data_IF_300000126502
#
_entry.id   IF_300000126502
#
_cell.length_a   1.000
_cell.length_b   1.000
_cell.length_c   1.000
_cell.angle_alpha   90.00
_cell.angle_beta   90.00
_cell.angle_gamma   90.00
#
_symmetry.space_group_name_H-M   'P 1'
#
loop_
_entity.id
_entity.type
_entity.pdbx_description
1 polymer ?
#
# COMPACT_ATOMS: atom_id res chain seq x y z
N UNK A 1 -18.42 70.37 30.66
CA UNK A 1 -18.59 69.44 29.41
C UNK A 1 -17.81 68.23 28.83
N UNK A 2 -17.94 66.94 29.36
CA UNK A 2 -17.30 66.11 28.87
C UNK A 2 -17.42 65.62 27.30
N UNK A 3 -16.44 65.25 26.73
CA UNK A 3 -15.89 64.64 25.46
C UNK A 3 -15.90 63.10 25.73
N UNK A 4 -17.39 62.79 25.26
CA UNK A 4 -17.32 61.02 24.31
C UNK A 4 -16.39 60.26 23.43
N UNK A 5 -15.45 59.88 23.86
CA UNK A 5 -14.50 59.13 22.58
C UNK A 5 -15.67 57.62 22.66
N UNK A 6 -16.25 57.77 21.53
CA UNK A 6 -16.47 55.95 21.00
C UNK A 6 -15.76 55.10 20.18
N UNK A 7 -15.32 54.46 20.90
CA UNK A 7 -14.36 53.16 20.50
C UNK A 7 -15.19 52.12 19.55
N UNK A 8 -14.46 51.99 17.85
CA UNK A 8 -15.25 50.90 17.03
C UNK A 8 -14.33 49.51 17.72
N UNK A 9 -15.16 48.73 18.41
CA UNK A 9 -14.44 47.28 18.47
C UNK A 9 -14.88 46.74 17.28
N UNK A 10 -13.36 46.14 16.04
CA UNK A 10 -13.86 45.56 14.74
C UNK A 10 -13.28 44.01 16.07
N UNK A 11 -14.57 43.09 15.43
CA UNK A 11 -14.56 41.79 16.04
C UNK A 11 -13.78 41.52 14.57
N UNK A 12 -12.43 40.97 14.26
CA UNK A 12 -11.63 39.55 13.76
C UNK A 12 -11.89 38.45 13.98
N UNK A 13 -13.25 37.71 13.20
CA UNK A 13 -14.04 36.73 13.07
C UNK A 13 -12.41 35.72 12.38
N UNK A 14 -11.75 35.52 13.43
CA UNK A 14 -10.45 34.42 12.85
C UNK A 14 -10.62 33.10 12.19
N UNK A 15 -11.01 33.13 10.94
CA UNK A 15 -11.23 31.52 10.31
C UNK A 15 -10.33 31.03 10.68
N UNK A 16 -10.33 29.85 11.45
CA UNK A 16 -9.38 28.67 11.89
C UNK A 16 -9.62 27.59 10.48
N UNK A 17 -8.21 28.40 9.77
CA UNK A 17 -7.75 27.37 8.40
C UNK A 17 -7.40 26.21 9.35
N UNK A 18 -8.16 25.30 9.10
CA UNK A 18 -7.65 24.00 9.77
C UNK A 18 -6.36 23.43 8.93
N UNK A 19 -5.57 23.24 9.37
CA UNK A 19 -4.23 22.25 9.13
C UNK A 19 -4.45 21.37 8.27
N UNK A 20 -4.10 20.71 7.14
CA UNK A 20 -4.37 19.94 6.85
C UNK A 20 -3.06 18.92 7.63
N UNK A 21 -3.69 18.02 7.85
CA UNK A 21 -3.07 16.28 8.69
C UNK A 21 -1.43 16.28 7.55
N UNK A 22 -0.22 15.97 8.32
CA UNK A 22 1.09 15.70 7.56
C UNK A 22 0.93 14.48 7.08
N UNK A 23 1.44 14.36 5.84
CA UNK A 23 1.49 13.38 4.74
C UNK A 23 2.10 12.15 5.75
N UNK A 24 1.36 10.69 5.96
CA UNK A 24 2.06 9.53 6.57
C UNK A 24 2.65 8.69 5.54
N UNK A 25 4.37 8.92 5.63
CA UNK A 25 5.02 8.01 4.74
C UNK A 25 5.10 6.82 4.36
N UNK A 26 4.36 6.33 5.46
CA UNK A 26 4.06 4.85 5.50
C UNK A 26 3.05 4.15 4.57
N UNK A 27 1.62 4.95 4.90
CA UNK A 27 0.85 4.64 4.02
C UNK A 27 0.47 4.68 2.44
N UNK A 28 0.04 3.80 2.11
CA UNK A 28 -0.05 3.54 0.38
C UNK A 28 -1.19 3.28 -0.15
N UNK A 29 -1.87 3.22 -1.60
CA UNK A 29 -2.84 2.73 -1.80
C UNK A 29 -2.60 1.42 -2.64
N UNK A 30 -2.97 0.15 -2.53
CA UNK A 30 -3.46 -0.77 -3.45
C UNK A 30 -4.70 -0.07 -4.32
N UNK A 31 -3.68 0.73 -5.91
CA UNK A 31 -5.17 1.07 -6.40
C UNK A 31 -5.53 0.20 -7.30
N UNK A 32 -6.93 -0.11 -7.39
CA UNK A 32 -8.04 -1.29 -8.18
C UNK A 32 -9.19 -0.50 -8.71
N UNK A 33 -8.23 0.03 -10.33
CA UNK A 33 -9.37 1.14 -11.37
C UNK A 33 -10.48 -0.26 -11.65
N UNK A 34 -11.76 0.79 -11.40
CA UNK A 34 -13.15 0.37 -11.48
C UNK A 34 -13.61 0.90 -12.63
N UNK A 35 -13.72 0.53 -14.13
CA UNK A 35 -14.55 1.66 -14.98
C UNK A 35 -16.35 1.62 -14.57
N UNK A 36 -16.91 0.56 -14.08
CA UNK A 36 -17.86 1.03 -13.99
C UNK A 36 -18.32 2.55 -12.94
N UNK A 37 -16.97 2.21 -12.22
CA UNK A 37 -17.01 3.54 -11.02
C UNK A 37 -15.68 4.74 -11.15
N UNK A 38 -15.82 5.27 -12.53
CA UNK A 38 -14.29 5.49 -12.86
C UNK A 38 -14.22 6.96 -11.65
N UNK A 39 -14.99 7.35 -10.90
CA UNK A 39 -14.70 8.50 -10.01
C UNK A 39 -14.64 8.59 -9.09
N UNK A 40 -14.70 6.93 -8.10
CA UNK A 40 -14.15 6.93 -7.04
C UNK A 40 -13.51 7.05 -6.68
N UNK A 41 -12.04 7.39 -7.34
CA UNK A 41 -10.61 7.85 -7.06
C UNK A 41 -10.86 9.29 -6.32
N UNK A 42 -11.95 9.93 -6.76
CA UNK A 42 -11.56 11.34 -5.87
C UNK A 42 -11.93 11.21 -4.68
N UNK A 43 -12.39 10.61 -3.79
CA UNK A 43 -12.82 10.61 -2.41
C UNK A 43 -11.29 10.06 -1.95
N UNK A 44 -10.47 9.38 -2.36
CA UNK A 44 -9.09 9.33 -1.79
C UNK A 44 -8.19 9.85 -2.23
N UNK A 45 -8.41 10.84 -3.17
CA UNK A 45 -6.93 11.73 -3.92
C UNK A 45 -7.32 13.21 -3.27
N UNK A 46 -8.64 13.74 -2.53
CA UNK A 46 -9.07 14.91 -2.06
C UNK A 46 -7.90 15.79 -0.72
N UNK A 47 -8.29 17.04 -1.01
CA UNK A 47 -7.24 17.42 -0.08
C UNK A 47 -7.01 16.79 1.16
N UNK A 48 -6.35 17.08 2.07
CA UNK A 48 -5.98 16.25 4.00
C UNK A 48 -5.71 15.27 3.62
N UNK A 49 -5.84 13.94 2.33
CA UNK A 49 -5.57 12.80 2.77
C UNK A 49 -3.68 12.89 3.39
N UNK A 50 -3.79 11.90 3.74
CA UNK A 50 -1.73 11.38 3.88
C UNK A 50 -1.42 10.40 3.59
N UNK A 51 -1.52 9.88 2.34
CA UNK A 51 -1.31 9.03 1.86
C UNK A 51 -0.06 9.52 0.49
N UNK A 52 0.99 8.84 0.35
CA UNK A 52 3.16 9.12 -0.32
C UNK A 52 2.88 8.27 -1.20
N UNK A 53 2.42 7.05 -1.48
CA UNK A 53 3.15 6.13 -2.97
C UNK A 53 1.59 5.70 -2.94
N UNK A 54 1.28 4.66 -3.81
CA UNK A 54 0.86 3.80 -4.59
C UNK A 54 1.26 2.66 -5.53
N UNK A 55 0.75 1.67 -5.72
CA UNK A 55 0.87 0.39 -6.75
C UNK A 55 -0.75 -0.22 -7.32
N UNK A 56 -0.40 -0.65 -8.55
CA UNK A 56 -1.90 -1.06 -9.05
C UNK A 56 -1.60 -2.22 -10.12
N UNK A 57 -0.85 -3.24 -9.44
CA UNK A 57 -0.34 -4.56 -10.11
C UNK A 57 0.45 -5.08 -11.79
N UNK A 58 0.41 -3.14 -12.32
CA UNK A 58 0.98 -3.25 -13.17
C UNK A 58 2.32 -2.25 -13.11
N UNK A 59 3.02 -2.32 -14.35
CA UNK A 59 4.09 -1.51 -14.69
C UNK A 59 4.21 -0.05 -15.05
N UNK A 60 2.63 0.55 -15.17
CA UNK A 60 2.98 1.82 -15.66
C UNK A 60 1.83 2.71 -14.66
N UNK A 61 1.82 4.08 -14.72
CA UNK A 61 1.18 4.69 -13.27
C UNK A 61 -0.36 4.51 -14.03
N UNK A 62 -1.63 4.54 -13.07
CA UNK A 62 -3.03 5.06 -13.46
C UNK A 62 -3.42 6.49 -13.60
N UNK A 63 -3.67 6.98 -15.23
CA UNK A 63 -3.64 8.19 -15.44
C UNK A 63 -5.01 8.69 -14.27
N UNK A 64 -5.24 8.28 -13.49
CA UNK A 64 -6.47 8.80 -12.73
C UNK A 64 -5.63 9.13 -11.54
N UNK A 65 -4.51 9.08 -11.32
CA UNK A 65 -4.03 9.66 -9.93
C UNK A 65 -3.08 10.58 -10.57
N UNK A 66 -2.77 11.04 -11.65
CA UNK A 66 -1.36 11.93 -12.37
C UNK A 66 -1.14 13.13 -11.90
N UNK A 67 -2.38 13.19 -11.01
CA UNK A 67 -2.61 14.45 -10.19
C UNK A 67 -2.07 14.62 -8.74
N UNK A 68 -1.91 13.52 -8.21
CA UNK A 68 -1.69 13.20 -6.58
C UNK A 68 -0.37 13.51 -5.99
N UNK A 69 0.64 13.72 -7.02
CA UNK A 69 1.95 13.82 -6.15
C UNK A 69 2.18 12.62 -5.85
N UNK A 70 1.89 11.39 -5.71
CA UNK A 70 2.25 10.05 -5.07
C UNK A 70 3.10 9.24 -5.95
N UNK A 71 4.33 8.81 -5.11
CA UNK A 71 5.34 7.90 -6.06
C UNK A 71 4.37 6.77 -6.56
N UNK A 72 4.79 6.49 -7.79
CA UNK A 72 4.32 5.22 -8.60
C UNK A 72 4.75 3.93 -7.84
N UNK A 73 5.14 3.14 -7.65
CA UNK A 73 5.78 1.89 -7.54
C UNK A 73 5.12 0.80 -8.64
N UNK A 74 6.42 0.62 -9.75
CA UNK A 74 5.86 -0.56 -10.86
C UNK A 74 5.79 -2.00 -10.20
N UNK A 75 5.04 -3.12 -10.47
CA UNK A 75 5.11 -3.93 -10.01
C UNK A 75 5.77 -4.72 -11.11
N UNK A 76 6.39 -5.93 -11.42
CA UNK A 76 6.51 -7.48 -11.62
C UNK A 76 5.26 -7.87 -10.88
N UNK A 77 4.40 -8.44 -11.93
CA UNK A 77 3.06 -9.32 -11.19
C UNK A 77 3.36 -10.58 -11.39
N UNK A 78 3.95 -11.05 -12.38
CA UNK A 78 4.47 -12.27 -12.74
C UNK A 78 5.22 -12.57 -14.10
N UNK A 79 5.74 -14.02 -13.89
CA UNK A 79 7.04 -14.02 -15.41
C UNK A 79 6.63 -13.57 -16.48
N UNK A 80 5.09 -13.43 -17.24
CA UNK A 80 4.81 -12.82 -18.32
C UNK A 80 5.20 -11.28 -18.23
N UNK A 81 5.73 -10.56 -17.08
CA UNK A 81 5.83 -9.11 -16.96
C UNK A 81 7.44 -8.54 -17.06
N UNK A 82 7.95 -10.09 -16.65
CA UNK A 82 9.67 -9.75 -16.11
C UNK A 82 10.14 -8.84 -17.20
N UNK A 83 10.47 -9.18 -18.29
CA UNK A 83 10.87 -8.78 -19.48
C UNK A 83 10.69 -7.59 -19.81
N UNK A 84 10.04 -6.50 -19.94
CA UNK A 84 9.28 -5.68 -19.85
C UNK A 84 9.44 -4.32 -18.36
N UNK A 85 9.80 -4.77 -17.39
CA UNK A 85 10.30 -3.92 -16.34
C UNK A 85 11.16 -2.58 -16.62
N UNK A 86 12.25 -3.03 -16.89
CA UNK A 86 13.17 -1.85 -17.13
C UNK A 86 13.14 -1.32 -18.18
N UNK A 87 12.03 -1.38 -19.04
CA UNK A 87 11.68 -0.66 -20.51
C UNK A 87 10.66 0.59 -19.79
N UNK A 88 9.92 0.02 -18.63
CA UNK A 88 8.87 0.57 -18.07
C UNK A 88 9.06 1.22 -16.74
N UNK A 89 10.20 1.53 -16.35
CA UNK A 89 10.52 2.06 -15.35
C UNK A 89 11.97 3.12 -16.09
N UNK A 90 12.22 2.96 -17.08
CA UNK A 90 12.75 4.30 -17.74
C UNK A 90 11.97 5.10 -18.48
N UNK A 91 10.68 4.48 -18.98
CA UNK A 91 10.24 5.35 -19.42
C UNK A 91 9.30 6.01 -18.44
N UNK A 92 8.81 6.06 -17.19
CA UNK A 92 8.22 6.34 -16.33
C UNK A 92 9.54 7.97 -15.87
N UNK A 93 10.77 7.46 -15.63
CA UNK A 93 11.98 8.54 -15.56
C UNK A 93 12.04 9.55 -16.12
N UNK A 94 11.91 9.01 -17.67
CA UNK A 94 12.07 9.55 -18.90
C UNK A 94 10.98 10.95 -19.11
N UNK A 95 9.50 10.47 -18.59
CA UNK A 95 8.54 11.21 -18.07
C UNK A 95 8.53 12.10 -16.97
N UNK A 96 9.58 12.37 -16.42
CA UNK A 96 10.08 12.99 -15.11
C UNK A 96 8.91 12.43 -13.75
N UNK A 97 8.62 11.35 -14.20
CA UNK A 97 7.66 10.57 -13.04
C UNK A 97 9.18 9.93 -11.76
N UNK A 98 8.32 9.90 -10.54
CA UNK A 98 9.15 9.54 -9.70
C UNK A 98 9.09 7.65 -9.50
N UNK A 99 10.15 7.48 -9.58
CA UNK A 99 9.94 5.77 -9.28
C UNK A 99 11.66 5.56 -8.28
N UNK A 100 11.28 5.40 -7.09
CA UNK A 100 12.45 4.96 -6.18
C UNK A 100 12.14 3.58 -5.63
N UNK A 101 11.19 2.53 -5.80
CA UNK A 101 10.83 1.29 -5.43
C UNK A 101 10.47 0.39 -6.68
N UNK A 102 10.69 -0.89 -6.56
CA UNK A 102 9.72 -1.55 -7.38
C UNK A 102 9.14 -2.87 -6.37
N UNK A 103 7.81 -3.69 -6.96
CA UNK A 103 7.70 -4.37 -6.30
C UNK A 103 8.03 -5.80 -7.20
N UNK A 104 8.35 -7.08 -6.23
CA UNK A 104 8.56 -8.18 -7.07
C UNK A 104 7.11 -8.92 -7.54
N UNK A 105 7.42 -10.35 -7.17
CA UNK A 105 6.35 -11.17 -8.19
C UNK A 105 5.61 -11.41 -7.21
N UNK A 106 4.05 -11.25 -7.56
CA UNK A 106 2.62 -10.57 -6.85
C UNK A 106 2.43 -12.44 -6.11
N UNK A 107 2.14 -12.83 -5.19
CA UNK A 107 1.92 -14.43 -4.75
C UNK A 107 2.15 -15.17 -5.45
N UNK A 108 3.62 -15.66 -5.66
CA UNK A 108 4.37 -16.66 -6.50
C UNK A 108 3.84 -18.00 -6.07
N UNK A 109 4.02 -18.12 -4.64
CA UNK A 109 3.27 -19.53 -4.01
C UNK A 109 1.74 -19.77 -3.92
N UNK A 110 0.89 -18.66 -4.59
CA UNK A 110 -0.20 -18.78 -4.86
C UNK A 110 -0.87 -19.91 -6.06
N UNK A 111 -0.96 -20.51 -6.62
CA UNK A 111 -2.03 -21.01 -7.91
C UNK A 111 -2.37 -19.71 -8.62
N UNK A 112 -2.30 -19.22 -10.00
CA UNK A 112 -2.98 -18.47 -10.84
C UNK A 112 -4.50 -17.92 -10.64
N UNK A 113 -5.28 -19.43 -10.61
CA UNK A 113 -6.66 -19.17 -10.24
C UNK A 113 -7.05 -19.26 -9.23
N UNK A 114 -5.88 -18.49 -7.86
CA UNK A 114 -6.38 -18.24 -7.11
C UNK A 114 -6.18 -16.53 -6.83
N UNK A 115 -5.61 -16.19 -8.00
CA UNK A 115 -5.11 -14.70 -7.72
C UNK A 115 -3.49 -14.60 -7.43
N UNK A 116 -2.77 -15.04 -7.23
CA UNK A 116 -1.03 -15.44 -7.48
C UNK A 116 -0.31 -15.91 -8.41
N UNK A 117 0.39 -15.67 -8.55
CA UNK A 117 1.31 -15.96 -10.18
C UNK A 117 2.10 -17.13 -10.48
N UNK A 118 1.73 -18.00 -9.53
CA UNK A 118 2.11 -19.29 -9.38
C UNK A 118 3.63 -19.71 -10.25
N UNK A 119 4.46 -19.31 -9.67
CA UNK A 119 5.80 -19.50 -10.11
C UNK A 119 6.90 -20.34 -9.12
N UNK A 120 7.71 -21.02 -9.51
CA UNK A 120 8.81 -21.33 -8.56
C UNK A 120 9.86 -20.62 -8.10
N UNK A 121 10.15 -20.86 -7.00
CA UNK A 121 11.41 -20.08 -6.46
C UNK A 121 12.61 -19.81 -7.65
N UNK A 122 13.29 -20.68 -8.26
CA UNK A 122 14.07 -21.25 -9.24
C UNK A 122 14.10 -20.53 -10.76
N UNK A 123 12.47 -20.02 -10.95
CA UNK A 123 12.15 -19.85 -11.94
C UNK A 123 11.97 -17.77 -11.73
N UNK A 124 11.39 -17.75 -11.06
CA UNK A 124 11.51 -16.50 -9.57
C UNK A 124 12.94 -15.71 -10.04
N UNK A 125 13.98 -16.55 -9.23
CA UNK A 125 15.53 -16.53 -9.17
C UNK A 125 16.16 -16.18 -10.25
N UNK A 126 16.20 -17.16 -11.57
CA UNK A 126 16.12 -16.53 -13.10
C UNK A 126 15.84 -15.34 -13.16
N UNK A 127 14.37 -15.30 -13.69
CA UNK A 127 13.83 -14.00 -14.09
C UNK A 127 14.05 -12.46 -12.75
N UNK A 128 14.74 -12.89 -11.99
CA UNK A 128 14.82 -11.86 -11.27
C UNK A 128 16.56 -11.34 -11.38
N UNK A 129 17.37 -12.36 -11.97
CA UNK A 129 18.75 -12.06 -11.87
C UNK A 129 18.49 -11.69 -13.76
N UNK A 130 18.01 -11.56 -14.26
CA UNK A 130 17.72 -11.20 -15.92
C UNK A 130 17.42 -9.85 -15.59
N UNK A 131 16.24 -9.47 -14.96
CA UNK A 131 15.07 -8.05 -15.19
C UNK A 131 15.38 -7.58 -14.62
N UNK A 132 14.89 -7.85 -13.02
CA UNK A 132 14.68 -7.17 -12.01
C UNK A 132 15.75 -6.70 -11.27
N UNK A 133 17.11 -7.38 -11.28
CA UNK A 133 18.64 -7.02 -10.61
C UNK A 133 19.36 -5.85 -10.83
N UNK A 134 19.21 -6.09 -12.45
CA UNK A 134 19.49 -4.43 -13.14
C UNK A 134 19.26 -2.96 -12.39
N UNK A 135 17.64 -3.86 -12.02
CA UNK A 135 17.46 -2.22 -11.58
C UNK A 135 18.36 -1.33 -10.69
N UNK A 136 18.49 -2.13 -9.34
CA UNK A 136 19.21 -2.23 -8.16
C UNK A 136 20.66 -0.99 -8.69
N UNK A 137 21.46 -0.99 -9.82
CA UNK A 137 22.47 -0.57 -10.31
C UNK A 137 22.39 0.89 -10.52
N UNK A 138 20.64 1.52 -10.93
CA UNK A 138 20.07 2.29 -11.24
C UNK A 138 19.47 3.07 -9.82
N UNK A 139 20.04 2.91 -9.03
CA UNK A 139 19.35 3.18 -7.54
C UNK A 139 18.19 2.94 -7.14
N UNK A 140 17.44 2.20 -8.00
CA UNK A 140 16.19 1.29 -7.79
C UNK A 140 16.24 0.47 -6.46
N UNK A 141 15.01 0.92 -5.58
CA UNK A 141 15.51 -0.18 -4.00
C UNK A 141 14.08 -1.76 -4.67
N UNK A 142 14.69 -2.68 -4.69
CA UNK A 142 14.06 -4.18 -5.26
C UNK A 142 13.39 -4.99 -3.72
N UNK A 143 12.18 -4.61 -3.62
CA UNK A 143 10.99 -5.34 -2.44
C UNK A 143 10.80 -6.93 -3.33
N UNK A 144 11.45 -7.70 -2.31
CA UNK A 144 11.17 -9.09 -2.83
C UNK A 144 9.87 -9.68 -3.48
N UNK A 145 9.32 -10.49 -4.08
CA UNK A 145 8.21 -11.22 -4.14
C UNK A 145 7.21 -11.30 -3.03
N UNK A 146 6.12 -10.56 -3.05
CA UNK A 146 5.05 -10.33 -1.88
C UNK A 146 3.87 -11.86 -1.52
N UNK A 147 5.00 -12.82 -0.91
CA UNK A 147 3.90 -14.15 -0.40
C UNK A 147 3.06 -14.13 0.52
N UNK A 148 2.03 -15.20 0.31
CA UNK A 148 1.09 -15.17 1.29
C UNK A 148 1.38 -15.40 3.04
N UNK A 149 0.58 -15.33 3.66
CA UNK A 149 0.89 -14.94 5.06
C UNK A 149 1.05 -16.62 5.43
N UNK A 150 0.41 -17.78 4.57
CA UNK A 150 0.19 -19.43 4.58
C UNK A 150 2.12 -20.10 4.84
N UNK A 151 2.27 -21.12 5.49
CA UNK A 151 3.81 -21.51 5.91
C UNK A 151 4.08 -22.22 4.59
N UNK A 152 3.20 -21.78 3.15
CA UNK A 152 3.61 -22.48 1.96
C UNK A 152 4.61 -21.10 1.65
N UNK A 153 3.99 -19.57 1.19
CA UNK A 153 4.75 -18.29 1.43
C UNK A 153 5.92 -18.35 1.67
N UNK A 154 6.22 -18.56 3.48
CA UNK A 154 7.26 -18.82 4.17
C UNK A 154 8.26 -19.57 3.23
N UNK A 155 7.92 -20.58 3.28
CA UNK A 155 9.04 -21.67 2.23
C UNK A 155 8.84 -21.35 0.88
N UNK A 156 8.25 -20.89 0.30
CA UNK A 156 8.83 -20.25 -0.99
C UNK A 156 10.11 -19.22 -1.16
N UNK A 157 9.58 -17.88 0.06
CA UNK A 157 10.35 -17.20 0.43
C UNK A 157 11.87 -17.39 0.51
N UNK A 158 12.14 -18.25 1.85
CA UNK A 158 13.18 -19.36 1.89
C UNK A 158 13.94 -19.84 0.66
N UNK A 159 13.33 -20.21 0.05
CA UNK A 159 13.67 -20.94 -1.16
C UNK A 159 14.12 -19.81 -2.48
N UNK A 160 13.16 -18.94 -2.45
CA UNK A 160 14.18 -17.75 -2.86
C UNK A 160 15.25 -17.25 -2.91
N UNK A 161 15.03 -17.08 -1.32
CA UNK A 161 16.36 -16.28 -1.46
C UNK A 161 17.48 -17.34 -1.19
N UNK A 162 17.38 -18.59 -1.31
CA UNK A 162 18.45 -19.52 -2.03
C UNK A 162 18.62 -19.71 -3.18
N UNK A 163 18.10 -19.57 -3.75
CA UNK A 163 18.08 -20.32 -5.33
C UNK A 163 18.57 -18.53 -5.76
N UNK A 164 18.41 -16.96 -5.34
CA UNK A 164 18.31 -16.12 -5.85
C UNK A 164 20.25 -15.50 -5.06
N UNK A 165 21.38 -16.96 -4.96
CA UNK A 165 22.65 -15.81 -4.90
C UNK A 165 23.40 -14.77 -5.34
N UNK A 166 23.39 -14.11 -4.97
CA UNK A 166 23.74 -13.22 -5.17
C UNK A 166 23.17 -11.58 -5.63
N UNK A 167 21.63 -11.92 -5.38
CA UNK A 167 20.20 -10.60 -5.53
C UNK A 167 20.69 -10.09 -4.83
N UNK A 168 20.51 -8.66 -4.79
CA UNK A 168 19.98 -7.79 -4.57
C UNK A 168 18.54 -7.33 -3.45
N UNK A 169 18.55 -7.51 -2.51
CA UNK A 169 16.97 -7.06 -1.62
C UNK A 169 16.96 -6.08 -0.36
N UNK A 170 16.10 -5.18 -1.12
CA UNK A 170 16.25 -4.17 0.07
C UNK A 170 15.25 -3.93 0.72
N UNK A 171 13.86 -4.70 0.45
CA UNK A 171 12.96 -4.65 1.41
C UNK A 171 12.69 -5.98 1.31
N UNK A 172 11.74 -6.41 2.62
CA UNK A 172 10.72 -7.70 2.65
C UNK A 172 9.37 -7.07 2.11
N UNK A 173 8.31 -7.73 1.17
CA UNK A 173 7.32 -7.66 0.53
C UNK A 173 6.69 -9.03 1.03
N UNK A 174 5.50 -8.35 1.86
CA UNK A 174 4.65 -9.16 2.69
C UNK A 174 3.31 -8.98 2.32
N UNK A 175 1.93 -10.15 2.39
CA UNK A 175 0.81 -9.95 2.63
C UNK A 175 0.51 -10.61 3.55
N UNK A 176 -0.96 -10.34 4.15
CA UNK A 176 -1.55 -10.78 5.31
C UNK A 176 -2.79 -10.34 5.29
N UNK A 177 -3.86 -11.45 5.22
CA UNK A 177 -5.39 -11.51 4.90
C UNK A 177 -6.02 -12.48 6.30
N UNK A 178 -6.40 -11.23 7.31
CA UNK A 178 -7.33 -11.88 8.40
C UNK A 178 -7.01 -11.41 9.84
N UNK A 179 -7.45 -12.27 10.65
CA UNK A 179 -7.66 -11.84 12.63
C UNK A 179 -6.82 -12.68 13.21
N UNK A 180 -6.57 -12.49 14.45
CA UNK A 180 -6.45 -11.29 15.09
C UNK A 180 -5.73 -10.19 14.44
N UNK A 181 -5.89 -8.82 15.02
CA UNK A 181 -4.82 -8.23 14.85
C UNK A 181 -3.23 -8.36 15.07
N UNK A 182 -3.12 -9.14 16.42
CA UNK A 182 -1.70 -10.01 16.84
C UNK A 182 -1.36 -11.00 15.95
N UNK A 183 -2.33 -11.72 14.72
CA UNK A 183 -1.81 -12.53 13.86
C UNK A 183 -1.07 -12.05 12.84
N UNK A 184 -1.30 -10.83 12.64
CA UNK A 184 -0.52 -9.90 11.85
C UNK A 184 0.67 -9.57 12.24
N UNK A 185 0.50 -9.24 13.24
CA UNK A 185 1.98 -8.71 14.24
C UNK A 185 2.76 -9.54 14.37
N UNK A 186 2.54 -11.01 14.34
CA UNK A 186 3.25 -11.56 14.34
C UNK A 186 3.91 -12.12 13.67
N UNK A 187 2.93 -12.31 12.38
CA UNK A 187 3.65 -12.93 10.87
C UNK A 187 4.69 -11.82 10.59
N UNK A 188 4.68 -10.54 10.84
CA UNK A 188 5.75 -9.21 10.47
C UNK A 188 7.10 -9.32 11.07
N UNK A 189 6.52 -10.09 12.50
CA UNK A 189 7.66 -9.77 13.32
C UNK A 189 8.88 -11.27 12.96
N UNK A 190 7.81 -12.11 12.88
CA UNK A 190 8.76 -13.64 12.22
C UNK A 190 9.78 -13.42 11.50
N UNK A 191 9.26 -13.00 9.87
CA UNK A 191 10.05 -12.40 9.18
C UNK A 191 11.07 -10.82 9.04
N UNK A 192 11.23 -10.32 10.12
CA UNK A 192 11.78 -9.24 10.45
C UNK A 192 12.98 -9.89 10.89
N UNK A 193 12.95 -10.88 12.23
CA UNK A 193 13.47 -11.50 12.95
C UNK A 193 14.50 -12.35 12.60
N UNK A 194 13.92 -12.94 10.93
CA UNK A 194 14.77 -14.00 10.17
C UNK A 194 15.36 -12.80 9.53
N UNK A 195 14.87 -11.81 8.75
CA UNK A 195 15.87 -10.97 7.91
C UNK A 195 15.70 -9.30 8.72
N UNK A 196 16.56 -9.52 9.47
CA UNK A 196 16.95 -8.33 10.71
C UNK A 196 17.41 -6.70 9.86
N UNK A 197 17.87 -7.15 8.70
CA UNK A 197 18.67 -6.23 7.61
C UNK A 197 17.64 -5.61 6.91
N UNK A 198 16.31 -5.98 6.53
CA UNK A 198 15.21 -5.81 5.37
C UNK A 198 14.60 -4.67 6.25
N UNK A 199 14.20 -3.70 6.18
CA UNK A 199 12.63 -3.32 6.29
C UNK A 199 11.53 -3.89 5.77
N UNK A 200 10.46 -4.17 6.10
CA UNK A 200 8.93 -4.44 5.81
C UNK A 200 8.29 -4.01 4.98
N UNK A 201 7.30 -4.06 3.89
CA UNK A 201 6.79 -3.49 3.28
C UNK A 201 5.69 -4.52 3.03
N UNK A 202 4.56 -3.54 3.94
CA UNK A 202 3.09 -4.77 3.72
C UNK A 202 2.04 -4.07 2.52
N UNK A 203 2.73 -4.73 1.91
CA UNK A 203 1.72 -4.53 0.15
C UNK A 203 0.41 -4.73 0.32
N UNK A 204 0.06 -5.56 0.99
CA UNK A 204 -1.41 -6.31 1.25
C UNK A 204 -1.94 -6.68 2.43
N UNK A 205 -2.91 -5.67 3.15
CA UNK A 205 -3.17 -6.74 4.17
C UNK A 205 -4.85 -6.07 4.35
N UNK A 206 -5.76 -6.76 5.07
CA UNK A 206 -7.01 -6.25 5.24
C UNK A 206 -7.20 -7.83 6.51
N UNK A 207 -8.42 -6.96 6.67
CA UNK A 207 -10.14 -8.13 8.12
C UNK A 207 -10.66 -8.42 6.78
N UNK A 208 -10.40 -9.91 6.17
CA UNK A 208 -10.96 -10.64 5.19
C UNK A 208 -12.08 -11.04 5.31
N UNK A 209 -13.58 -11.10 5.39
CA UNK A 209 -14.91 -11.16 5.05
C UNK A 209 -15.23 -11.70 6.64
N UNK A 210 -15.08 -10.58 7.89
CA UNK A 210 -15.59 -11.01 8.45
C UNK A 210 -16.61 -10.01 8.82
N UNK A 211 -17.12 -9.47 10.55
CA UNK A 211 -18.05 -8.55 10.58
C UNK A 211 -17.68 -7.02 10.48
N UNK A 212 -18.46 -5.75 10.52
CA UNK A 212 -18.54 -4.68 10.15
C UNK A 212 -17.35 -4.14 11.51
N UNK A 213 -17.84 -4.73 12.97
CA UNK A 213 -17.59 -4.22 14.21
C UNK A 213 -16.21 -5.17 14.87
N UNK A 214 -15.71 -6.37 13.61
CA UNK A 214 -14.59 -6.93 14.28
C UNK A 214 -13.29 -6.07 13.13
N UNK A 215 -14.06 -5.43 11.87
CA UNK A 215 -12.96 -4.97 10.91
C UNK A 215 -12.57 -3.45 11.28
N UNK A 216 -13.71 -2.81 12.28
CA UNK A 216 -13.39 -1.49 12.47
C UNK A 216 -12.42 -1.82 13.90
N UNK A 217 -12.79 -2.63 14.27
CA UNK A 217 -11.78 -2.67 15.86
C UNK A 217 -10.49 -3.10 15.32
N UNK A 218 -10.05 -4.64 14.27
CA UNK A 218 -8.95 -4.79 13.27
C UNK A 218 -8.33 -3.28 13.14
N UNK A 219 -8.97 -2.45 12.32
CA UNK A 219 -8.14 -1.25 11.82
C UNK A 219 -7.88 -0.56 12.96
N UNK A 220 -8.64 0.20 14.05
CA UNK A 220 -8.03 0.46 15.28
C UNK A 220 -7.26 0.05 16.09
N UNK A 221 -6.67 -1.15 15.73
CA UNK A 221 -5.70 -1.74 16.45
C UNK A 221 -4.33 -1.89 15.38
N UNK A 222 -4.24 -2.02 13.95
CA UNK A 222 -3.55 -2.22 13.52
C UNK A 222 -2.78 -1.34 13.38
N UNK A 223 -3.18 -0.14 12.22
CA UNK A 223 -2.95 1.78 12.07
C UNK A 223 -1.84 1.50 12.68
N UNK A 224 -2.21 2.05 14.37
CA UNK A 224 -1.25 2.50 15.04
C UNK A 224 -0.16 1.90 15.21
N UNK A 225 -0.06 0.37 15.32
CA UNK A 225 1.01 -0.14 15.02
C UNK A 225 1.75 -0.26 14.34
N UNK A 226 1.53 -0.18 13.16
CA UNK A 226 2.07 -0.25 11.67
C UNK A 226 2.44 1.36 11.35
N UNK A 227 1.74 2.45 12.19
CA UNK A 227 2.53 3.88 11.82
C UNK A 227 3.45 3.78 13.01
N UNK A 228 3.69 2.94 14.58
CA UNK A 228 4.86 2.93 14.89
C UNK A 228 5.85 2.20 15.01
N UNK A 229 5.64 1.22 14.32
CA UNK A 229 6.82 0.02 14.33
C UNK A 229 7.48 0.65 13.46
N UNK A 230 9.02 0.81 13.96
CA UNK A 230 10.09 1.25 13.31
C UNK A 230 10.90 -0.13 11.81
N UNK A 231 10.22 -1.08 12.12
CA UNK A 231 10.89 -2.40 10.96
C UNK A 231 9.87 -2.04 9.85
N UNK A 232 8.94 -1.26 10.27
CA UNK A 232 7.95 -0.89 8.77
C UNK A 232 7.96 0.04 7.98
N UNK A 233 8.36 0.34 6.66
CA UNK A 233 8.61 1.33 6.02
C UNK A 233 7.30 1.78 5.13
N UNK A 234 6.63 0.78 4.93
CA UNK A 234 5.60 1.68 4.15
C UNK A 234 4.49 0.50 4.03
N UNK A 235 3.13 0.23 3.93
CA UNK A 235 1.79 -0.41 3.60
C UNK A 235 0.93 -0.03 3.42
N UNK A 236 0.26 -0.82 2.22
CA UNK A 236 -1.04 -0.94 1.86
C UNK A 236 -2.32 -1.28 2.03
N UNK A 237 -3.36 -0.97 2.57
CA UNK A 237 -4.45 -1.57 3.12
C UNK A 237 -5.39 -1.95 1.65
N UNK A 238 -5.72 -3.27 1.83
CA UNK A 238 -6.45 -4.06 0.34
C UNK A 238 -7.49 -3.76 0.80
N UNK A 239 -8.76 -2.38 0.21
CA UNK A 239 -10.27 -2.21 0.83
C UNK A 239 -10.58 -0.78 -0.49
N UNK A 240 -9.65 -0.21 -1.25
CA UNK A 240 -9.70 1.05 -2.02
C UNK A 240 -10.95 0.76 -3.00
N UNK A 241 -12.16 0.32 -2.74
CA UNK A 241 -13.36 -0.40 -3.82
C UNK A 241 -14.51 0.34 -2.49
N UNK A 242 -15.63 0.04 -3.51
CA UNK A 242 -17.07 -0.45 -2.92
C UNK A 242 -16.95 -1.63 -2.35
N UNK A 243 -18.01 -1.65 -1.35
CA UNK A 243 -18.37 -2.91 -0.87
C UNK A 243 -18.80 -3.85 -1.53
N UNK A 244 -19.75 -3.81 -2.65
CA UNK A 244 -20.46 -4.38 -3.78
C UNK A 244 -19.53 -5.44 -4.85
N UNK A 245 -18.38 -4.35 -4.99
CA UNK A 245 -17.32 -5.50 -5.50
C UNK A 245 -15.73 -5.48 -4.84
N UNK A 246 -16.21 -5.92 -3.39
CA UNK A 246 -14.90 -6.24 -2.42
C UNK A 246 -14.67 -7.83 -2.42
N UNK A 247 -13.95 -8.22 -2.97
CA UNK A 247 -13.06 -9.76 -2.96
C UNK A 247 -12.68 -10.09 -1.61
N UNK A 248 -12.64 -8.99 -0.77
CA UNK A 248 -12.18 -9.16 0.62
C UNK A 248 -13.31 -9.23 1.64
N UNK A 249 -14.35 -8.99 0.82
CA UNK A 249 -15.80 -9.05 1.85
C UNK A 249 -16.28 -7.21 2.17
N UNK A 250 -17.45 -6.82 1.96
CA UNK A 250 -18.11 -6.11 2.25
C UNK A 250 -17.38 -4.97 3.30
N UNK A 251 -17.14 -5.90 4.67
CA UNK A 251 -16.93 -4.65 5.59
C UNK A 251 -15.41 -4.21 5.66
N UNK A 252 -14.76 -4.91 4.79
CA UNK A 252 -13.49 -4.66 4.59
C UNK A 252 -13.27 -3.63 3.48
N UNK A 253 -14.30 -2.96 2.74
CA UNK A 253 -14.41 -1.81 1.54
C UNK A 253 -14.18 -0.84 2.21
N UNK A 254 -13.40 0.35 2.14
CA UNK A 254 -13.51 1.58 2.24
C UNK A 254 -14.41 2.64 1.87
N UNK A 255 -14.88 2.37 0.65
CA UNK A 255 -16.47 2.83 0.14
C UNK A 255 -17.35 2.22 0.10
N UNK A 256 -18.15 2.86 0.89
CA UNK A 256 -19.85 2.16 1.01
C UNK A 256 -19.97 2.10 -0.68
N UNK A 257 -21.63 1.49 -0.75
CA UNK A 257 -22.24 1.00 -2.07
C UNK A 257 -22.66 2.26 -3.01
N UNK A 258 -22.79 3.38 -2.08
CA UNK A 258 -23.05 4.93 -2.99
C UNK A 258 -21.61 5.73 -3.77
N UNK A 259 -20.53 4.75 -3.02
CA UNK A 259 -19.28 5.21 -3.27
C UNK A 259 -18.45 6.40 -2.30
N UNK A 260 -18.86 6.39 -1.53
CA UNK A 260 -18.97 7.68 -0.46
C UNK A 260 -17.83 6.87 0.75
N UNK A 261 -16.71 7.06 1.13
CA UNK A 261 -15.75 7.26 2.21
C UNK A 261 -17.07 6.44 3.42
N UNK A 262 -16.46 4.97 4.16
CA UNK A 262 -16.78 4.54 5.22
C UNK A 262 -16.05 5.46 6.24
N UNK A 263 -16.18 5.15 7.60
CA UNK A 263 -15.17 5.73 8.67
C UNK A 263 -13.93 4.72 8.70
N UNK A 264 -14.10 3.30 8.11
CA UNK A 264 -12.79 2.96 7.90
C UNK A 264 -11.82 3.39 7.02
N UNK A 265 -12.15 4.00 5.82
CA UNK A 265 -11.96 4.89 4.89
C UNK A 265 -11.28 6.21 5.16
N UNK A 266 -12.29 7.09 5.99
CA UNK A 266 -11.02 7.94 6.72
C UNK A 266 -10.27 8.02 7.22
N UNK A 267 -10.40 6.90 8.28
CA UNK A 267 -9.64 6.54 8.96
C UNK A 267 -8.55 5.91 8.75
N UNK A 268 -7.81 5.32 7.48
CA UNK A 268 -7.16 5.03 6.37
C UNK A 268 -6.15 5.62 5.73
N UNK A 269 -7.33 7.11 4.94
CA UNK A 269 -6.90 8.05 4.05
C UNK A 269 -6.83 9.25 4.89
N UNK A 270 -7.58 9.89 5.86
CA UNK A 270 -7.06 11.18 6.33
C UNK A 270 -7.15 11.07 8.19
N UNK A 271 -6.35 9.75 8.51
CA UNK A 271 -5.89 9.47 10.19
C UNK A 271 -7.28 10.00 10.59
N UNK A 272 -8.84 10.02 10.32
CA UNK A 272 -9.75 10.57 11.22
C UNK A 272 -10.29 9.33 12.63
N UNK A 273 -10.06 9.43 13.47
CA UNK A 273 -10.46 9.00 14.81
C UNK A 273 -11.62 7.82 14.37
N UNK A 274 -11.69 6.09 14.71
CA UNK A 274 -12.92 5.65 14.23
C UNK A 274 -13.45 5.89 15.81
N UNK A 275 -14.38 6.97 15.83
CA UNK A 275 -15.01 6.94 17.33
C UNK A 275 -15.74 5.90 17.57
N UNK A 276 -15.71 5.30 19.11
CA UNK A 276 -16.54 3.94 18.90
C UNK A 276 -17.71 3.97 19.15
#
# INVERSE_FOLDING_TARGET
MLFGFLIFLVLVLGQEVAELAPKNPKRGIVFLFNSTYPTDYQEFTGSGNIITWYYNYGQSPSSQLASSQWEFVPMVWGKDQAKSIQGNVNKIKSAGGRVSHILGFNEPDIPRKWGGSDMSPTDAATLWKQYIQPLSSQGIKLCTPGVSSSPDGFTWMSNFFSACSGCTFDLLCLHHYGRPASSLKAHLEKYHKIYPSLPVWLTEFADSKDTADNTRQYINQVLPQLDSAPYIERYSYFGASRELVSNVGPNAALLDNDGELKPIGRAYFFAENLRA
#
